data_IF_654449292457
#
_entry.id   IF_654449292457
#
_cell.length_a   1.000
_cell.length_b   1.000
_cell.length_c   1.000
_cell.angle_alpha   90.00
_cell.angle_beta   90.00
_cell.angle_gamma   90.00
#
_symmetry.space_group_name_H-M   'P 1'
#
loop_
_entity.id
_entity.type
_entity.pdbx_description
1 polymer ?
#
# COMPACT_ATOMS: atom_id res chain seq x y z
N UNK A 1 8.07 12.82 -37.86
CA UNK A 1 7.06 12.68 -37.38
C UNK A 1 7.25 13.09 -35.73
N UNK A 2 5.95 13.19 -34.65
CA UNK A 2 6.83 13.08 -33.38
C UNK A 2 7.14 11.86 -32.78
N UNK A 3 7.88 11.70 -32.26
CA UNK A 3 7.29 10.37 -31.42
C UNK A 3 6.26 10.22 -30.53
N UNK A 4 5.89 9.06 -30.50
CA UNK A 4 4.54 9.04 -29.26
C UNK A 4 5.13 8.14 -28.06
N UNK A 5 4.32 8.55 -27.17
CA UNK A 5 4.87 7.81 -25.68
C UNK A 5 3.22 7.04 -25.73
N UNK A 6 3.29 5.71 -24.78
CA UNK A 6 2.70 5.47 -23.75
C UNK A 6 2.74 6.03 -22.25
N UNK A 7 1.51 5.83 -21.68
CA UNK A 7 1.23 6.00 -20.17
C UNK A 7 2.66 5.97 -19.30
N UNK A 8 3.81 5.16 -19.59
CA UNK A 8 4.56 4.79 -18.40
C UNK A 8 5.99 5.73 -19.27
N UNK A 9 5.43 6.43 -20.39
CA UNK A 9 6.64 7.27 -21.03
C UNK A 9 7.22 6.23 -21.73
N UNK A 10 7.16 5.30 -22.35
CA UNK A 10 7.87 4.43 -23.38
C UNK A 10 7.77 4.66 -24.56
N UNK A 11 8.59 5.31 -25.20
CA UNK A 11 8.74 5.94 -26.19
C UNK A 11 8.00 4.45 -27.61
N UNK A 12 7.42 5.26 -28.08
CA UNK A 12 6.45 3.73 -29.20
C UNK A 12 7.19 4.57 -30.44
N UNK A 13 8.58 3.64 -30.92
CA UNK A 13 8.67 3.80 -32.24
C UNK A 13 8.37 3.39 -33.54
N UNK A 14 8.32 4.32 -34.30
CA UNK A 14 7.39 3.92 -35.56
C UNK A 14 8.53 3.55 -36.73
N UNK A 15 8.16 2.95 -37.81
CA UNK A 15 9.72 2.55 -38.58
C UNK A 15 9.91 3.69 -39.15
N UNK A 16 11.35 3.68 -39.29
CA UNK A 16 11.54 5.08 -40.31
C UNK A 16 12.10 6.27 -39.66
N UNK A 17 11.81 5.97 -38.15
CA UNK A 17 11.94 7.33 -36.94
C UNK A 17 13.41 6.97 -36.55
N UNK A 18 13.70 7.94 -36.04
CA UNK A 18 15.10 7.55 -35.36
C UNK A 18 16.38 7.19 -35.56
N UNK A 19 16.67 7.44 -37.06
CA UNK A 19 17.26 7.33 -37.53
C UNK A 19 18.62 7.75 -36.84
N UNK A 20 19.99 6.75 -36.11
CA UNK A 20 21.14 6.92 -35.73
C UNK A 20 20.72 7.70 -34.15
N UNK A 21 19.30 7.36 -33.47
CA UNK A 21 19.25 7.31 -32.43
C UNK A 21 18.19 6.21 -31.66
N UNK A 22 18.57 4.99 -32.59
CA UNK A 22 17.51 3.91 -32.63
C UNK A 22 18.30 3.07 -31.32
N UNK A 23 19.54 3.05 -31.16
CA UNK A 23 19.85 2.40 -29.98
C UNK A 23 19.79 3.17 -28.38
N UNK A 24 19.67 3.95 -28.47
CA UNK A 24 19.75 5.14 -27.55
C UNK A 24 18.37 5.06 -26.90
N UNK A 25 17.16 5.58 -27.80
CA UNK A 25 15.95 5.54 -27.50
C UNK A 25 15.31 3.54 -26.87
N UNK A 26 16.09 2.78 -27.62
CA UNK A 26 16.03 1.60 -27.08
C UNK A 26 16.34 1.09 -25.72
N UNK A 27 17.41 1.51 -25.26
CA UNK A 27 18.13 1.53 -24.34
C UNK A 27 17.38 2.12 -23.32
N UNK A 28 17.00 3.46 -23.38
CA UNK A 28 15.96 4.19 -22.34
C UNK A 28 14.71 3.09 -22.38
N UNK A 29 14.19 2.88 -22.81
CA UNK A 29 12.67 2.25 -22.60
C UNK A 29 13.00 0.99 -21.94
N UNK A 30 13.78 0.26 -22.18
CA UNK A 30 14.94 -0.97 -21.38
C UNK A 30 15.02 -0.38 -19.69
N UNK A 31 15.51 0.98 -19.67
CA UNK A 31 15.88 1.23 -18.23
C UNK A 31 14.69 2.11 -17.98
N UNK A 32 13.14 2.46 -18.53
CA UNK A 32 11.93 2.56 -17.85
C UNK A 32 11.40 1.29 -17.51
N UNK A 33 11.26 0.35 -17.95
CA UNK A 33 10.72 -1.07 -17.98
C UNK A 33 11.75 -1.60 -16.58
N UNK A 34 12.81 -1.37 -15.93
CA UNK A 34 13.62 -1.73 -15.15
C UNK A 34 13.15 -0.83 -14.12
N UNK A 35 12.68 0.71 -14.47
CA UNK A 35 12.71 1.12 -13.13
C UNK A 35 11.18 0.77 -12.91
N UNK A 36 10.29 0.59 -13.61
CA UNK A 36 8.90 0.20 -13.45
C UNK A 36 8.53 -0.76 -12.53
N UNK A 37 9.45 -2.23 -12.97
CA UNK A 37 9.40 -2.78 -11.56
C UNK A 37 10.22 -3.29 -10.48
N UNK A 38 11.16 -1.55 -10.44
CA UNK A 38 11.99 -1.48 -9.38
C UNK A 38 11.52 -0.71 -8.24
N UNK A 39 12.50 -0.83 -7.47
CA UNK A 39 12.33 0.43 -5.78
C UNK A 39 12.95 1.66 -6.04
N UNK A 40 12.19 2.40 -5.35
CA UNK A 40 12.66 3.87 -4.77
C UNK A 40 12.59 4.05 -3.68
N UNK A 41 13.46 4.72 -2.90
CA UNK A 41 13.42 4.81 -1.28
C UNK A 41 13.56 6.71 -1.70
N UNK A 42 12.61 7.46 -0.67
CA UNK A 42 12.97 8.70 -0.44
C UNK A 42 11.87 8.89 1.08
N UNK A 43 12.67 10.32 1.29
CA UNK A 43 12.44 10.93 2.65
C UNK A 43 11.14 12.11 2.58
N UNK A 44 10.21 11.41 3.13
CA UNK A 44 8.98 11.74 3.38
C UNK A 44 9.07 13.46 4.88
N UNK A 45 10.12 14.23 4.51
CA UNK A 45 10.41 15.69 5.31
C UNK A 45 9.26 16.95 4.96
N UNK A 46 8.88 16.63 3.68
CA UNK A 46 7.95 17.30 2.99
C UNK A 46 7.02 16.55 2.32
N UNK A 47 6.06 17.05 1.84
CA UNK A 47 4.90 16.50 0.85
C UNK A 47 5.70 16.71 -0.28
N UNK A 48 5.07 15.45 -0.88
CA UNK A 48 5.84 14.89 -2.31
C UNK A 48 5.19 14.28 -3.87
N UNK A 49 5.52 14.74 -4.71
CA UNK A 49 4.35 14.78 -5.81
C UNK A 49 5.30 13.73 -7.00
N UNK A 50 4.78 12.61 -7.45
CA UNK A 50 5.11 11.41 -8.25
C UNK A 50 4.96 12.02 -9.64
N UNK A 51 6.05 11.93 -10.53
CA UNK A 51 6.12 12.16 -11.80
C UNK A 51 6.96 11.10 -12.67
N UNK A 52 5.53 11.26 -14.18
CA UNK A 52 6.32 9.85 -14.96
C UNK A 52 6.29 10.93 -15.85
N UNK A 53 7.29 11.74 -16.30
CA UNK A 53 7.70 12.32 -18.07
C UNK A 53 8.26 11.68 -18.77
N UNK A 54 7.80 12.22 -19.95
CA UNK A 54 8.10 11.31 -21.46
C UNK A 54 9.22 11.81 -21.67
N UNK A 55 10.22 10.92 -22.62
CA UNK A 55 11.17 11.44 -22.64
C UNK A 55 12.50 11.63 -22.13
N UNK A 56 12.06 11.14 -20.85
CA UNK A 56 13.42 11.66 -20.09
C UNK A 56 14.44 10.89 -19.57
N UNK A 57 15.89 10.80 -19.45
CA UNK A 57 16.83 10.03 -19.18
C UNK A 57 16.99 9.70 -17.40
N UNK A 58 16.29 11.05 -16.62
CA UNK A 58 16.05 10.72 -15.58
C UNK A 58 15.57 9.30 -14.19
N UNK A 59 15.68 8.94 -13.22
CA UNK A 59 15.02 7.86 -12.76
C UNK A 59 13.80 8.88 -12.05
N UNK A 60 12.01 8.50 -12.48
CA UNK A 60 11.25 8.88 -11.96
C UNK A 60 10.67 8.69 -11.05
N UNK A 61 10.03 8.94 -9.67
CA UNK A 61 9.55 8.29 -8.41
C UNK A 61 8.08 7.29 -9.11
N UNK A 62 7.33 7.93 -10.01
CA UNK A 62 5.98 7.93 -10.15
C UNK A 62 6.76 6.51 -11.02
N UNK A 63 7.28 5.52 -11.83
CA UNK A 63 7.62 4.92 -12.81
C UNK A 63 7.72 3.52 -11.44
N UNK A 64 8.09 3.73 -10.27
CA UNK A 64 8.47 2.30 -9.70
C UNK A 64 7.17 1.93 -9.08
N UNK A 65 7.38 0.56 -9.10
CA UNK A 65 6.43 -0.30 -8.42
C UNK A 65 6.31 -0.97 -6.54
N UNK A 66 7.35 -0.61 -6.81
CA UNK A 66 7.93 0.12 -4.91
C UNK A 66 8.31 0.36 -4.35
N UNK A 67 7.58 1.70 -3.55
CA UNK A 67 8.01 3.31 -3.28
C UNK A 67 7.91 2.66 -1.74
N UNK A 68 9.35 3.12 -0.93
CA UNK A 68 9.34 2.83 0.33
C UNK A 68 9.80 4.55 1.02
N UNK A 69 8.64 4.53 1.81
CA UNK A 69 9.06 6.25 2.36
C UNK A 69 9.66 6.20 3.40
N UNK A 70 11.04 6.88 3.93
CA UNK A 70 11.49 7.05 5.23
C UNK A 70 11.54 8.59 5.84
N UNK A 71 12.65 8.24 6.45
CA UNK A 71 12.79 9.43 7.06
C UNK A 71 11.62 10.12 8.30
N UNK A 72 11.89 11.28 8.62
CA UNK A 72 10.76 11.96 10.10
C UNK A 72 9.94 12.96 8.97
N UNK A 73 8.66 12.66 9.34
CA UNK A 73 7.58 13.14 8.34
C UNK A 73 7.28 14.80 9.28
N UNK A 74 7.75 14.61 10.38
CA UNK A 74 7.59 16.34 11.19
C UNK A 74 6.03 16.90 11.38
N UNK A 75 4.76 15.32 10.96
CA UNK A 75 3.56 15.94 10.68
C UNK A 75 3.11 15.08 9.75
N UNK A 76 1.64 15.57 9.35
CA UNK A 76 0.62 14.88 8.05
C UNK A 76 1.75 15.44 6.58
N UNK A 77 1.39 14.23 5.54
CA UNK A 77 2.58 14.25 4.48
C UNK A 77 1.40 13.55 3.53
N UNK A 78 1.63 13.96 2.34
CA UNK A 78 0.53 14.04 1.23
C UNK A 78 2.08 13.27 -0.01
N UNK A 79 1.91 12.02 -0.30
CA UNK A 79 2.05 11.64 -1.45
C UNK A 79 0.71 11.62 -2.71
N UNK A 80 1.35 12.08 -3.37
CA UNK A 80 0.45 12.47 -4.50
C UNK A 80 1.12 12.15 -5.96
N UNK A 81 -0.06 11.75 -7.02
CA UNK A 81 0.67 11.85 -8.47
C UNK A 81 0.07 12.52 -9.42
N UNK A 82 0.58 13.26 -9.66
CA UNK A 82 0.67 14.26 -10.66
C UNK A 82 0.78 14.05 -11.94
N UNK A 83 -0.49 14.35 -12.59
CA UNK A 83 -0.56 14.03 -14.50
C UNK A 83 0.17 15.26 -14.50
N UNK A 84 1.35 15.10 -15.48
CA UNK A 84 2.46 16.18 -16.40
C UNK A 84 1.58 16.81 -17.33
N UNK A 85 0.79 17.65 -17.05
CA UNK A 85 -0.05 18.31 -18.22
C UNK A 85 1.19 18.81 -19.03
N UNK A 86 1.15 18.00 -20.51
CA UNK A 86 1.89 18.68 -21.41
C UNK A 86 2.91 17.84 -21.69
N UNK A 87 2.86 16.23 -21.10
CA UNK A 87 4.18 15.37 -21.90
C UNK A 87 2.81 14.85 -22.89
N UNK A 88 3.37 15.11 -24.54
CA UNK A 88 2.36 14.78 -25.58
C UNK A 88 2.31 13.23 -25.93
N UNK A 89 1.73 12.82 -25.19
CA UNK A 89 0.79 11.26 -25.34
C UNK A 89 0.10 11.28 -24.77
N UNK A 90 -0.19 12.01 -23.73
CA UNK A 90 -1.85 11.72 -23.02
C UNK A 90 -2.66 12.54 -23.23
N UNK A 91 -3.83 12.40 -24.05
CA UNK A 91 -4.74 13.09 -24.51
C UNK A 91 -5.79 13.21 -23.50
N UNK A 92 -5.54 13.99 -22.57
CA UNK A 92 -6.67 14.22 -21.57
C UNK A 92 -6.36 14.87 -19.81
N UNK A 93 -5.13 15.18 -19.96
CA UNK A 93 -4.55 15.38 -18.47
C UNK A 93 -5.42 15.06 -17.23
N UNK A 94 -5.20 13.50 -17.03
CA UNK A 94 -5.68 13.02 -15.89
C UNK A 94 -5.17 11.72 -16.13
N UNK A 95 -4.24 11.35 -14.79
CA UNK A 95 -3.07 11.04 -14.42
C UNK A 95 -3.13 9.25 -15.01
N UNK A 96 -3.02 9.19 -16.74
CA UNK A 96 -3.17 7.35 -16.87
C UNK A 96 -2.38 6.53 -16.48
N UNK A 97 -1.84 6.49 -15.20
CA UNK A 97 -0.75 6.43 -15.00
C UNK A 97 -1.59 4.88 -14.29
N UNK A 98 -2.32 4.40 -14.90
CA UNK A 98 -2.76 2.79 -14.75
C UNK A 98 -2.05 1.85 -14.43
N UNK A 99 -1.80 1.68 -13.05
CA UNK A 99 -0.28 0.62 -12.26
C UNK A 99 -0.58 0.45 -10.98
N UNK A 100 -0.55 -0.68 -10.25
CA UNK A 100 -0.33 -0.99 -8.97
C UNK A 100 1.22 -0.28 -8.62
N UNK A 101 0.72 -0.23 -6.99
CA UNK A 101 2.30 0.69 -6.10
C UNK A 101 2.27 -0.43 -5.09
N UNK A 102 3.54 -1.03 -4.37
CA UNK A 102 3.33 -0.99 -3.39
C UNK A 102 3.97 -0.44 -2.56
N UNK A 103 3.07 0.72 -1.47
CA UNK A 103 4.14 1.20 -0.82
C UNK A 103 4.29 1.13 0.48
N UNK A 104 5.55 1.16 1.12
CA UNK A 104 6.20 0.85 2.14
C UNK A 104 5.86 1.93 3.33
N UNK A 105 6.03 1.52 4.42
CA UNK A 105 6.12 2.94 5.57
C UNK A 105 7.35 2.64 6.30
N UNK A 106 8.36 2.97 5.99
CA UNK A 106 9.77 3.42 7.00
C UNK A 106 9.75 4.23 7.72
N UNK A 107 8.50 5.32 7.76
CA UNK A 107 9.01 6.82 8.12
C UNK A 107 9.19 6.68 9.76
N UNK A 108 9.71 8.17 9.82
CA UNK A 108 9.75 8.05 11.74
C UNK A 108 8.58 9.20 12.02
N UNK A 109 7.54 8.81 12.37
CA UNK A 109 6.13 10.17 12.34
C UNK A 109 5.13 9.84 14.25
N UNK A 110 4.69 11.20 14.39
CA UNK A 110 3.79 11.14 15.69
C UNK A 110 2.88 10.11 15.36
N UNK A 111 2.33 10.20 16.68
CA UNK A 111 1.02 8.48 16.90
C UNK A 111 -0.09 9.38 16.41
N UNK A 112 -0.55 10.51 15.83
CA UNK A 112 -1.26 10.85 14.80
C UNK A 112 -0.67 11.45 13.49
N UNK A 113 0.26 11.42 13.19
CA UNK A 113 0.11 12.12 11.70
C UNK A 113 0.21 10.93 10.96
N UNK A 114 -0.23 11.48 9.73
CA UNK A 114 -0.42 10.14 8.53
C UNK A 114 0.05 10.91 7.43
N UNK A 115 0.32 9.45 6.55
CA UNK A 115 0.56 9.96 5.62
C UNK A 115 -0.29 9.60 4.09
N UNK A 116 -1.07 10.33 2.94
CA UNK A 116 -1.84 10.15 2.23
C UNK A 116 -1.55 10.11 1.02
N UNK A 117 -1.54 9.18 0.19
CA UNK A 117 -1.54 8.72 -1.46
C UNK A 117 -3.34 8.69 -2.09
N UNK A 118 -2.74 10.06 -2.90
CA UNK A 118 -4.05 10.43 -3.93
C UNK A 118 -3.00 10.83 -5.04
N UNK A 119 -4.70 11.28 -6.17
CA UNK A 119 -4.24 11.88 -7.60
C UNK A 119 -4.36 12.88 -6.89
N UNK A 120 -4.44 14.24 -7.70
CA UNK A 120 -4.45 15.44 -6.91
C UNK A 120 -6.34 15.82 -7.41
N UNK A 121 -6.62 16.23 -6.03
CA UNK A 121 -8.45 16.56 -6.25
C UNK A 121 -9.02 14.85 -5.86
N UNK A 122 -8.51 14.01 -5.73
CA UNK A 122 -9.00 12.68 -5.93
C UNK A 122 -9.29 11.69 -4.52
N UNK A 123 -9.94 11.14 -4.09
CA UNK A 123 -10.27 10.30 -3.18
C UNK A 123 -8.69 9.82 -2.45
N UNK A 124 -8.41 9.90 -1.46
CA UNK A 124 -7.12 9.47 -0.35
C UNK A 124 -7.35 8.34 -0.41
N UNK A 125 -5.86 7.44 -0.04
CA UNK A 125 -5.97 6.37 0.72
C UNK A 125 -4.79 6.73 1.75
N UNK A 126 -4.85 6.15 3.05
CA UNK A 126 -3.65 6.24 4.36
C UNK A 126 -2.98 5.15 3.94
N UNK A 127 -1.68 5.52 4.07
CA UNK A 127 -0.53 4.30 4.60
C UNK A 127 -0.19 3.90 6.03
N UNK A 128 -0.90 2.64 5.84
CA UNK A 128 -0.58 2.46 7.62
C UNK A 128 0.91 2.69 8.17
N UNK A 129 0.86 3.22 9.57
CA UNK A 129 2.06 3.02 9.73
C UNK A 129 2.93 2.29 10.39
N UNK A 130 4.24 2.13 9.92
CA UNK A 130 5.18 0.79 10.05
C UNK A 130 4.63 -0.25 9.18
N UNK A 131 3.85 0.01 7.56
CA UNK A 131 3.00 -1.05 6.75
C UNK A 131 3.67 -0.72 5.80
N UNK A 132 2.79 -1.46 4.85
CA UNK A 132 2.43 -1.60 3.88
C UNK A 132 1.25 -2.15 3.33
N UNK A 133 0.65 -0.85 1.57
CA UNK A 133 0.01 -1.49 1.21
C UNK A 133 -0.26 -1.66 -0.56
N UNK A 134 -0.64 -2.31 -0.84
CA UNK A 134 -0.55 -2.64 -2.04
C UNK A 134 -2.02 -1.78 -2.58
N UNK A 135 -2.00 -1.01 -3.73
CA UNK A 135 -3.17 -0.10 -3.97
C UNK A 135 -2.70 -0.01 -5.40
N UNK A 136 -3.90 0.38 -6.35
CA UNK A 136 -3.30 0.92 -7.98
C UNK A 136 -4.49 2.07 -8.06
N UNK A 137 -3.47 2.60 -9.26
CA UNK A 137 -4.57 4.12 -9.78
C UNK A 137 -5.68 3.15 -11.04
N UNK A 138 -6.59 3.64 -11.04
CA UNK A 138 -7.77 3.08 -12.04
C UNK A 138 -8.13 4.55 -13.09
N UNK A 139 -7.41 5.33 -13.49
CA UNK A 139 -7.56 6.05 -13.72
C UNK A 139 -8.62 7.97 -13.13
N UNK A 140 -8.16 7.46 -12.19
CA UNK A 140 -9.14 8.88 -11.54
C UNK A 140 -9.02 8.72 -9.71
N UNK A 141 -8.63 7.71 -9.26
CA UNK A 141 -8.38 7.67 -8.19
C UNK A 141 -7.24 6.29 -7.95
N UNK A 142 -6.51 6.70 -6.61
CA UNK A 142 -5.83 5.73 -6.04
C UNK A 142 -6.53 4.41 -5.03
N UNK A 143 -6.50 3.40 -5.54
CA UNK A 143 -7.84 2.22 -5.17
C UNK A 143 -6.66 1.41 -3.88
N UNK A 144 -6.94 1.14 -2.64
CA UNK A 144 -6.55 0.20 -1.85
C UNK A 144 -6.89 -1.45 -2.46
N UNK A 145 -6.10 -2.25 -2.87
CA UNK A 145 -6.67 -3.56 -3.09
C UNK A 145 -6.97 -4.88 -1.70
N UNK A 146 -7.26 -4.24 -0.51
CA UNK A 146 -7.40 -4.51 0.36
C UNK A 146 -6.26 -5.33 1.20
N UNK A 147 -5.18 -5.38 0.70
CA UNK A 147 -3.73 -5.99 1.41
C UNK A 147 -2.93 -5.07 2.01
N UNK A 148 -3.22 -4.62 3.26
CA UNK A 148 -2.85 -4.33 3.75
C UNK A 148 -2.29 -4.55 5.28
N UNK A 149 -0.47 -4.60 5.53
CA UNK A 149 0.20 -5.10 6.63
C UNK A 149 0.54 -3.76 7.24
N UNK A 150 0.73 -4.34 8.54
CA UNK A 150 0.97 -2.98 9.74
C UNK A 150 2.04 -3.91 10.61
N UNK A 151 2.71 -3.06 11.30
CA UNK A 151 4.38 -3.37 12.08
C UNK A 151 4.37 -2.92 13.28
N UNK A 152 4.39 -3.79 13.89
CA UNK A 152 4.58 -2.40 15.52
C UNK A 152 6.05 -1.85 15.35
N UNK A 153 6.29 -0.90 15.99
CA UNK A 153 7.66 -0.39 16.01
C UNK A 153 8.69 -1.00 16.17
N UNK A 154 8.24 -2.58 17.10
CA UNK A 154 9.54 -3.22 17.32
C UNK A 154 9.43 -4.82 16.27
N UNK A 155 8.82 -4.41 15.03
CA UNK A 155 9.10 -4.93 14.17
C UNK A 155 7.86 -6.47 14.12
N UNK A 156 7.31 -6.47 14.82
CA UNK A 156 5.84 -7.08 14.55
C UNK A 156 4.80 -7.23 13.91
N UNK A 157 4.60 -7.81 12.99
CA UNK A 157 3.24 -7.49 11.94
C UNK A 157 2.29 -7.48 12.98
N UNK A 158 1.86 -6.34 13.10
CA UNK A 158 0.20 -6.32 14.02
C UNK A 158 -0.85 -5.71 12.39
N UNK A 159 -1.48 -7.01 12.57
CA UNK A 159 -2.82 -7.37 11.90
C UNK A 159 -3.37 -5.76 11.76
N UNK A 160 -3.90 -5.57 10.29
CA UNK A 160 -5.13 -4.33 10.79
C UNK A 160 -6.36 -4.82 11.57
N UNK A 161 -6.60 -4.01 12.63
CA UNK A 161 -7.41 -4.11 13.45
C UNK A 161 -8.79 -4.07 13.36
N UNK A 162 -9.06 -5.08 12.40
CA UNK A 162 -10.69 -5.54 13.33
C UNK A 162 -10.77 -6.10 14.54
N UNK A 163 -9.38 -7.29 15.09
CA UNK A 163 -8.92 -7.63 16.17
C UNK A 163 -7.46 -7.34 16.67
N UNK A 164 -7.23 -7.13 17.73
CA UNK A 164 -5.96 -7.36 18.39
C UNK A 164 -5.49 -8.53 19.01
N UNK A 165 -5.27 -9.59 18.15
CA UNK A 165 -4.37 -10.79 18.03
C UNK A 165 -3.55 -10.95 19.43
N UNK A 166 -3.41 -12.31 20.50
CA UNK A 166 -2.52 -12.18 21.10
C UNK A 166 -1.32 -11.97 21.13
N UNK A 167 -0.51 -11.63 21.64
CA UNK A 167 0.99 -11.65 21.16
C UNK A 167 1.87 -12.97 21.81
N UNK A 168 1.25 -14.11 21.87
CA UNK A 168 1.47 -15.14 22.38
C UNK A 168 0.16 -16.10 22.01
N UNK A 169 0.72 -17.26 22.01
CA UNK A 169 -0.21 -18.53 21.62
C UNK A 169 -0.69 -18.86 23.29
N UNK A 170 -1.99 -19.75 23.09
CA UNK A 170 -2.43 -20.07 23.97
C UNK A 170 -2.02 -21.39 24.96
N UNK A 171 -2.53 -21.45 25.82
CA UNK A 171 -2.16 -23.03 26.47
C UNK A 171 -3.43 -24.07 25.83
N UNK A 172 -3.63 -25.39 25.97
CA UNK A 172 -4.10 -26.46 25.27
C UNK A 172 -5.71 -26.36 26.00
N UNK A 173 -6.35 -26.52 25.29
CA UNK A 173 -7.53 -26.50 25.63
C UNK A 173 -8.38 -25.07 25.43
N UNK A 174 -7.59 -24.06 25.60
CA UNK A 174 -7.78 -22.93 25.49
C UNK A 174 -8.92 -22.21 24.02
N UNK A 175 -9.75 -21.58 23.99
CA UNK A 175 -10.53 -20.76 22.65
C UNK A 175 -9.89 -19.33 22.59
N UNK A 176 -9.93 -18.92 21.24
CA UNK A 176 -9.81 -18.01 21.14
C UNK A 176 -10.88 -17.06 20.93
N UNK A 177 -11.45 -15.74 22.00
CA UNK A 177 -12.41 -15.14 22.68
C UNK A 177 -12.08 -13.91 22.35
N UNK A 178 -13.11 -13.14 21.77
CA UNK A 178 -13.29 -11.59 21.52
C UNK A 178 -13.73 -10.89 23.19
N UNK A 179 -13.31 -9.51 23.12
CA UNK A 179 -14.36 -9.00 24.47
C UNK A 179 -15.16 -7.74 23.80
N UNK A 180 -15.60 -8.33 22.49
CA UNK A 180 -16.63 -7.09 21.85
C UNK A 180 -15.71 -5.74 21.46
N UNK A 181 -14.47 -5.15 21.55
CA UNK A 181 -14.20 -4.08 21.18
C UNK A 181 -12.70 -4.40 20.35
N UNK A 182 -12.42 -5.51 20.23
CA UNK A 182 -11.86 -5.91 19.20
C UNK A 182 -10.79 -6.49 19.71
N UNK A 183 -10.56 -6.57 21.10
CA UNK A 183 -9.49 -7.30 21.73
C UNK A 183 -9.38 -8.98 21.46
N UNK A 184 -8.75 -9.97 21.04
CA UNK A 184 -9.21 -11.22 21.45
C UNK A 184 -7.60 -11.76 22.51
N UNK A 185 -8.17 -12.17 23.19
CA UNK A 185 -7.88 -13.11 24.33
C UNK A 185 -7.93 -14.64 24.01
N UNK A 186 -6.95 -15.72 24.92
CA UNK A 186 -6.95 -17.35 25.14
C UNK A 186 -7.62 -17.20 26.59
N UNK A 187 -8.75 -17.57 26.28
CA UNK A 187 -9.68 -17.91 27.88
C UNK A 187 -9.80 -19.48 27.59
N UNK A 188 -9.86 -20.17 28.70
CA UNK A 188 -10.54 -21.20 29.46
C UNK A 188 -11.94 -21.62 29.09
N UNK A 189 -12.62 -22.16 28.08
CA UNK A 189 -14.22 -22.51 28.16
C UNK A 189 -14.45 -23.08 29.72
N UNK A 190 -15.59 -22.62 30.18
CA UNK A 190 -16.30 -22.66 31.16
C UNK A 190 -16.52 -24.03 30.99
N UNK A 191 -15.88 -24.94 32.31
CA UNK A 191 -16.66 -26.35 32.22
C UNK A 191 -17.85 -26.23 32.02
N UNK A 192 -18.80 -27.07 31.10
CA UNK A 192 -20.12 -27.17 30.99
C UNK A 192 -20.43 -28.21 32.27
N UNK A 193 -20.59 -27.29 33.45
CA UNK A 193 -21.06 -28.02 34.73
C UNK A 193 -22.62 -28.16 34.62
N UNK A 194 -23.43 -28.57 34.64
CA UNK A 194 -24.54 -29.40 34.75
C UNK A 194 -25.24 -28.36 36.19
N UNK A 195 -26.00 -27.67 35.99
CA UNK A 195 -26.24 -26.71 37.26
C UNK A 195 -26.63 -27.91 38.30
N UNK A 196 -26.45 -26.99 39.51
CA UNK A 196 -26.43 -27.93 40.84
C UNK A 196 -28.42 -28.36 40.59
N UNK A 197 -28.95 -27.50 40.19
CA UNK A 197 -30.59 -27.84 40.25
C UNK A 197 -30.84 -28.79 38.90
N UNK A 198 -29.68 -28.93 37.85
CA UNK A 198 -30.36 -30.06 36.63
C UNK A 198 -29.74 -31.58 37.17
N UNK A 199 -28.68 -31.49 38.11
CA UNK A 199 -28.03 -32.44 38.77
C UNK A 199 -28.98 -33.56 39.78
N UNK A 200 -29.31 -32.39 40.78
CA UNK A 200 -30.71 -32.41 41.86
C UNK A 200 -31.60 -33.23 41.32
N UNK A 201 -32.44 -32.92 39.99
CA UNK A 201 -33.48 -32.80 39.16
C UNK A 201 -32.70 -34.91 38.58
N UNK A 202 -31.86 -34.94 38.08
CA UNK A 202 -31.74 -36.16 37.61
C UNK A 202 -31.24 -37.40 38.67
N UNK A 203 -31.06 -37.19 39.67
CA UNK A 203 -30.62 -38.00 40.87
C UNK A 203 -32.07 -38.17 41.41
N UNK A 204 -33.14 -37.35 41.09
CA UNK A 204 -34.16 -37.34 42.01
C UNK A 204 -35.08 -38.60 40.72
N UNK A 205 -34.87 -37.99 39.55
CA UNK A 205 -35.79 -39.09 38.38
C UNK A 205 -34.90 -40.22 38.31
N UNK A 206 -33.71 -40.61 38.49
CA UNK A 206 -32.70 -41.64 38.14
C UNK A 206 -32.08 -42.69 39.03
N UNK A 207 -32.42 -42.21 40.05
CA UNK A 207 -31.09 -42.34 41.26
C UNK A 207 -31.99 -43.39 41.87
#
# INVERSE_FOLDING_TARGET
MASNYNSLGFNLMTTGENAGTWGTNTNLNLNYLRDTLGWITFAMSADRTLTIPDNSTGTYDGRAFIIHLTGSTGGNRILDIADEAGSGSSPGGTADILKPFLVIDGTTRGATDTITFKVTGATVILIPKYGSVLCYHDGTDIRSSGMITTRSAAGAVAAQPLYTLPSADGSADQILSTDGSGAMSFVTPATPGISTGVAIAMAIVFG
#
